data_IF_489085620444
#
_entry.id   IF_489085620444
#
_cell.length_a   1.000
_cell.length_b   1.000
_cell.length_c   1.000
_cell.angle_alpha   90.00
_cell.angle_beta   90.00
_cell.angle_gamma   90.00
#
_symmetry.space_group_name_H-M   'P 1'
#
loop_
_entity.id
_entity.type
_entity.pdbx_description
1 polymer ?
#
# COMPACT_ATOMS: atom_id res chain seq x y z
N UNK A 1 14.41 7.35 23.24
CA UNK A 1 12.95 6.23 24.11
C UNK A 1 13.14 4.71 23.92
N UNK A 2 12.72 4.04 24.70
CA UNK A 2 12.54 2.45 24.51
C UNK A 2 11.72 2.23 24.00
N UNK A 3 11.54 1.14 23.37
CA UNK A 3 10.93 0.50 22.48
C UNK A 3 9.46 0.74 23.18
N UNK A 4 9.08 0.25 24.49
CA UNK A 4 8.03 -0.12 25.68
C UNK A 4 7.27 1.49 25.83
N UNK A 5 7.67 2.90 25.55
CA UNK A 5 7.64 3.98 25.77
C UNK A 5 6.34 4.09 24.17
N UNK A 6 7.71 3.85 23.12
CA UNK A 6 7.21 4.24 20.95
C UNK A 6 5.86 3.79 21.50
N UNK A 7 5.50 2.37 21.86
CA UNK A 7 4.23 0.79 21.62
C UNK A 7 3.08 1.86 22.98
N UNK A 8 3.40 2.40 23.49
CA UNK A 8 2.62 3.23 24.87
C UNK A 8 1.89 4.33 23.77
N UNK A 9 3.08 5.11 23.43
CA UNK A 9 2.67 6.40 22.34
C UNK A 9 1.68 6.36 21.75
N UNK A 10 2.29 4.96 20.31
CA UNK A 10 1.32 4.35 19.68
C UNK A 10 -0.07 4.14 19.66
N UNK A 11 0.24 3.58 20.99
CA UNK A 11 -1.17 2.91 21.54
C UNK A 11 -2.24 4.19 22.17
N UNK A 12 -1.58 5.12 22.68
CA UNK A 12 -2.35 6.23 23.08
C UNK A 12 -3.07 7.32 21.36
N UNK A 13 -2.11 7.02 20.71
CA UNK A 13 -2.76 7.64 18.88
C UNK A 13 -3.72 6.85 18.56
N UNK A 14 -3.56 5.51 18.73
CA UNK A 14 -4.96 4.78 18.36
C UNK A 14 -6.21 4.98 19.37
N UNK A 15 -6.75 5.32 20.36
CA UNK A 15 -7.37 6.03 21.00
C UNK A 15 -8.07 7.03 20.49
N UNK A 16 -6.87 8.09 20.15
CA UNK A 16 -7.37 9.67 19.64
C UNK A 16 -7.90 9.32 18.65
N UNK A 17 -7.85 8.45 17.78
CA UNK A 17 -8.76 8.44 16.18
C UNK A 17 -10.34 8.44 16.77
N UNK A 18 -10.77 7.79 17.56
CA UNK A 18 -11.55 7.84 18.09
C UNK A 18 -12.48 8.29 19.10
N UNK A 19 -11.30 9.14 19.59
CA UNK A 19 -11.84 9.88 21.02
C UNK A 19 -12.32 11.53 20.63
N UNK A 20 -11.32 12.05 19.66
CA UNK A 20 -11.37 13.53 18.81
C UNK A 20 -12.08 12.95 18.01
N UNK A 21 -13.12 13.99 17.03
CA UNK A 21 -13.32 14.54 15.70
C UNK A 21 -13.07 15.41 15.28
N UNK A 22 -12.83 15.20 13.76
CA UNK A 22 -11.98 15.60 12.72
C UNK A 22 -10.50 16.28 13.23
N UNK A 23 -9.96 15.30 13.16
CA UNK A 23 -8.44 15.67 13.66
C UNK A 23 -7.40 16.34 12.16
N UNK A 24 -6.95 17.54 12.30
CA UNK A 24 -6.51 18.35 10.87
C UNK A 24 -5.55 17.08 10.22
N UNK A 25 -5.79 17.32 8.83
CA UNK A 25 -4.97 16.51 7.66
C UNK A 25 -3.23 16.52 8.03
N UNK A 26 -2.85 17.81 8.64
CA UNK A 26 -1.44 18.19 8.69
C UNK A 26 -0.69 17.93 9.95
N UNK A 27 -1.65 17.67 10.94
CA UNK A 27 -1.13 17.05 12.23
C UNK A 27 -0.27 16.39 12.47
N UNK A 28 1.13 16.64 13.04
CA UNK A 28 2.51 15.50 12.75
C UNK A 28 1.91 13.77 13.88
N UNK A 29 1.05 14.29 14.26
CA UNK A 29 0.19 12.68 14.85
C UNK A 29 0.10 11.85 13.89
N UNK A 30 -0.29 12.09 12.21
CA UNK A 30 -0.12 10.93 11.55
C UNK A 30 0.93 10.48 11.44
N UNK A 31 2.13 11.14 11.19
CA UNK A 31 3.48 10.44 11.59
C UNK A 31 3.73 9.50 12.23
N UNK A 32 3.52 9.24 13.59
CA UNK A 32 2.98 8.16 14.48
C UNK A 32 2.67 6.73 13.61
N UNK A 33 1.91 6.87 12.83
CA UNK A 33 1.36 5.34 12.29
C UNK A 33 2.38 4.95 11.61
N UNK A 34 3.46 5.55 11.09
CA UNK A 34 4.88 4.69 10.40
C UNK A 34 6.14 5.26 10.80
N UNK A 35 6.32 5.78 11.93
CA UNK A 35 7.68 5.89 12.51
C UNK A 35 7.57 5.01 13.78
N UNK A 36 6.06 5.30 14.80
CA UNK A 36 6.70 4.20 15.80
C UNK A 36 6.34 2.81 16.28
N UNK A 37 5.81 2.04 15.34
CA UNK A 37 5.88 0.31 15.24
C UNK A 37 7.12 0.15 14.55
N UNK A 38 7.70 -0.65 15.30
CA UNK A 38 9.46 -1.08 15.38
C UNK A 38 8.75 -2.57 14.40
N UNK A 39 7.83 -3.60 14.53
CA UNK A 39 7.64 -4.65 14.09
C UNK A 39 5.72 -4.52 13.58
N UNK A 40 5.92 -5.45 13.19
CA UNK A 40 4.37 -5.82 11.85
C UNK A 40 3.36 -6.31 13.57
N UNK A 41 4.15 -7.02 14.63
CA UNK A 41 3.48 -7.09 15.73
C UNK A 41 2.78 -6.10 16.72
N UNK A 42 3.55 -5.26 16.67
CA UNK A 42 3.04 -4.12 16.82
C UNK A 42 1.95 -3.01 16.57
N UNK A 43 1.75 -3.60 15.07
CA UNK A 43 0.34 -2.79 14.47
C UNK A 43 -0.82 -3.65 14.35
N UNK A 44 -0.73 -5.29 14.56
CA UNK A 44 -1.70 -5.95 14.77
C UNK A 44 -2.26 -6.24 16.15
N UNK A 45 -1.24 -6.42 17.10
CA UNK A 45 -1.53 -6.13 18.71
C UNK A 45 -2.04 -4.95 19.17
N UNK A 46 -1.61 -4.01 19.13
CA UNK A 46 -1.89 -2.51 19.49
C UNK A 46 -3.20 -1.64 18.73
N UNK A 47 -3.20 -2.29 17.21
CA UNK A 47 -4.46 -1.36 16.95
C UNK A 47 -5.45 -2.94 16.77
N UNK A 48 -6.17 -2.56 17.92
CA UNK A 48 -7.21 -4.13 18.04
C UNK A 48 -8.19 -3.90 17.13
N UNK A 49 -9.02 -4.95 16.99
CA UNK A 49 -10.16 -5.07 16.04
C UNK A 49 -11.01 -4.60 16.67
N UNK A 50 -11.65 -3.83 17.91
CA UNK A 50 -12.33 -3.07 18.46
C UNK A 50 -12.13 -1.71 18.28
N UNK A 51 -10.82 -1.38 17.96
CA UNK A 51 -10.44 0.21 18.03
C UNK A 51 -10.59 0.64 16.95
N UNK A 52 -10.24 -0.25 15.38
CA UNK A 52 -10.24 -0.23 14.21
C UNK A 52 -11.94 0.24 13.80
N UNK A 53 -13.04 -0.77 14.35
CA UNK A 53 -14.78 -0.51 14.46
C UNK A 53 -14.94 0.61 15.24
N UNK A 54 -14.27 0.74 16.54
CA UNK A 54 -14.91 1.95 17.12
C UNK A 54 -14.61 3.52 15.70
N UNK A 55 -13.24 3.41 15.58
CA UNK A 55 -12.96 4.61 15.13
C UNK A 55 -13.92 4.87 13.76
N UNK A 56 -14.21 3.84 13.06
CA UNK A 56 -14.95 3.47 11.92
C UNK A 56 -16.20 3.61 11.97
N UNK A 57 -16.77 3.20 12.94
CA UNK A 57 -18.14 3.87 13.76
C UNK A 57 -18.73 5.45 13.98
N UNK A 58 -17.80 5.86 15.07
CA UNK A 58 -17.39 7.11 15.44
C UNK A 58 -17.16 8.03 14.69
N UNK A 59 -15.61 8.05 14.19
CA UNK A 59 -15.28 9.45 13.21
C UNK A 59 -14.48 8.78 11.94
N UNK A 60 -15.22 8.33 11.14
CA UNK A 60 -15.54 7.99 9.86
C UNK A 60 -14.11 8.85 9.44
N UNK A 61 -14.51 9.90 9.14
CA UNK A 61 -13.46 11.48 8.44
C UNK A 61 -12.25 10.71 9.14
N UNK A 62 -11.90 10.40 10.71
CA UNK A 62 -10.31 10.51 10.91
C UNK A 62 -10.00 8.78 10.43
N UNK A 63 -10.64 8.00 9.96
CA UNK A 63 -10.12 6.73 9.52
C UNK A 63 -9.68 7.08 7.90
N UNK A 64 -10.17 7.95 6.98
CA UNK A 64 -10.53 8.44 6.13
C UNK A 64 -9.15 9.21 5.99
N UNK A 65 -9.02 10.20 6.48
CA UNK A 65 -7.55 10.67 6.99
C UNK A 65 -6.59 10.14 7.02
N UNK A 66 -6.75 9.20 8.01
CA UNK A 66 -5.35 7.93 7.73
C UNK A 66 -5.27 7.13 7.08
N UNK A 67 -6.01 6.78 5.98
CA UNK A 67 -5.54 6.32 4.75
C UNK A 67 -5.34 7.44 3.85
N UNK A 68 -5.48 8.23 3.91
CA UNK A 68 -5.24 9.38 2.73
C UNK A 68 -3.59 9.84 3.26
N UNK A 69 -3.07 9.59 4.42
CA UNK A 69 -1.64 10.25 5.24
C UNK A 69 -1.17 8.92 4.95
N UNK A 70 -1.37 7.72 5.22
CA UNK A 70 -0.55 6.35 5.23
C UNK A 70 -0.42 5.87 3.53
N UNK A 71 -1.05 6.53 2.47
CA UNK A 71 -0.99 6.20 0.61
C UNK A 71 -0.52 7.32 0.62
N UNK A 72 -0.21 8.51 1.05
CA UNK A 72 0.67 9.81 0.64
C UNK A 72 2.09 9.02 0.90
N UNK A 73 2.20 8.84 1.99
CA UNK A 73 3.68 8.71 2.48
C UNK A 73 4.16 7.42 1.94
N UNK A 74 3.40 6.38 1.56
CA UNK A 74 3.88 5.77 0.85
C UNK A 74 4.52 5.91 -0.53
N UNK A 75 3.32 6.70 -1.20
CA UNK A 75 3.74 7.27 -2.50
C UNK A 75 4.76 7.96 -2.81
N UNK A 76 5.17 8.57 -1.80
CA UNK A 76 6.27 9.26 -1.43
C UNK A 76 7.58 9.20 -1.48
N UNK A 77 7.34 7.67 -0.60
CA UNK A 77 8.41 6.76 -0.12
C UNK A 77 9.16 6.40 -1.33
N UNK A 78 7.84 5.59 -2.43
CA UNK A 78 8.30 5.29 -4.02
C UNK A 78 8.86 5.86 -4.42
N UNK A 79 8.68 6.94 -4.85
CA UNK A 79 9.47 7.98 -5.57
C UNK A 79 10.59 8.56 -5.15
N UNK A 80 10.86 8.62 -3.82
CA UNK A 80 12.04 9.23 -3.13
C UNK A 80 13.53 9.20 -3.72
N UNK A 81 14.47 10.14 -3.78
CA UNK A 81 15.88 9.45 -4.86
C UNK A 81 16.24 8.87 -3.74
N UNK A 82 16.56 9.10 -2.31
CA UNK A 82 17.01 7.97 -1.60
C UNK A 82 16.84 6.61 -0.85
N UNK A 83 15.25 6.78 -1.20
CA UNK A 83 14.49 4.96 -1.10
C UNK A 83 15.20 3.96 -1.38
N UNK A 84 15.23 3.06 -0.45
CA UNK A 84 15.45 3.11 0.63
C UNK A 84 16.36 3.48 1.49
N UNK A 85 16.24 4.67 2.12
CA UNK A 85 17.43 4.93 3.24
C UNK A 85 17.22 5.29 4.73
N UNK A 86 18.28 4.78 5.54
CA UNK A 86 17.85 4.19 7.08
C UNK A 86 17.14 5.34 7.64
N UNK A 87 18.09 6.91 6.84
CA UNK A 87 17.89 8.19 7.41
C UNK A 87 16.63 9.13 7.06
N UNK A 88 16.81 8.82 5.78
CA UNK A 88 16.27 9.84 4.82
C UNK A 88 14.82 9.39 4.29
N UNK A 89 14.79 8.33 3.99
CA UNK A 89 14.02 7.30 3.41
C UNK A 89 13.46 6.05 4.04
N UNK A 90 13.35 5.74 5.47
CA UNK A 90 13.47 4.10 5.67
C UNK A 90 12.35 3.37 5.08
N UNK A 91 12.70 2.14 4.66
CA UNK A 91 11.57 1.09 4.28
C UNK A 91 10.67 0.93 5.28
N UNK A 92 10.99 1.10 6.96
CA UNK A 92 10.24 0.23 7.57
C UNK A 92 9.26 1.05 7.66
N UNK A 93 9.16 2.61 7.42
CA UNK A 93 7.81 3.44 7.15
C UNK A 93 7.04 2.78 6.23
N UNK A 94 7.64 2.19 4.93
CA UNK A 94 6.69 1.82 3.80
C UNK A 94 6.26 0.72 4.28
N UNK A 95 6.75 0.14 4.96
CA UNK A 95 6.19 -1.23 5.58
C UNK A 95 5.17 -0.89 6.96
N UNK A 96 5.20 -0.13 7.86
CA UNK A 96 4.14 0.37 8.26
C UNK A 96 2.63 1.09 7.89
N UNK A 97 3.37 1.91 6.90
CA UNK A 97 2.19 2.19 5.56
C UNK A 97 1.46 0.91 5.40
N UNK A 98 2.39 -0.31 5.08
CA UNK A 98 1.61 -1.44 4.51
C UNK A 98 0.89 -2.19 5.27
N UNK A 99 1.31 -2.31 6.60
CA UNK A 99 0.88 -3.00 7.82
C UNK A 99 -0.23 -2.25 8.67
N UNK A 100 -0.61 -1.05 8.14
CA UNK A 100 -1.45 -0.71 8.73
C UNK A 100 -2.95 -0.74 7.74
N UNK A 101 -2.46 -0.48 6.24
CA UNK A 101 -3.38 -0.67 5.94
C UNK A 101 -4.33 -2.06 5.63
N UNK A 102 -3.08 -3.27 6.05
CA UNK A 102 -3.67 -4.48 5.80
C UNK A 102 -4.37 -4.61 6.73
N UNK A 103 -4.10 -3.88 8.09
CA UNK A 103 -4.83 -4.22 9.46
C UNK A 103 -6.15 -3.27 9.07
N UNK A 104 -6.67 -2.30 8.66
CA UNK A 104 -7.83 -1.47 8.78
C UNK A 104 -9.27 -1.80 7.66
N UNK A 105 -8.32 -2.19 6.37
CA UNK A 105 -9.02 -2.47 5.03
C UNK A 105 -10.12 -3.29 5.52
N UNK A 106 -10.23 -5.01 6.26
CA UNK A 106 -11.05 -5.65 7.00
C UNK A 106 -12.34 -5.08 7.35
N UNK A 107 -12.15 -4.46 8.13
CA UNK A 107 -12.88 -3.62 8.50
C UNK A 107 -14.00 -2.40 7.94
N UNK A 108 -13.52 -2.06 7.06
CA UNK A 108 -14.34 -1.32 5.93
C UNK A 108 -14.73 -2.89 5.26
N UNK A 109 -14.33 -3.13 4.48
CA UNK A 109 -15.25 -4.11 3.30
C UNK A 109 -15.97 -4.92 4.31
N UNK A 110 -16.12 -5.11 5.89
CA UNK A 110 -17.32 -5.84 6.69
C UNK A 110 -18.45 -5.50 6.87
N UNK A 111 -18.46 -4.19 6.64
CA UNK A 111 -19.42 -2.76 7.20
C UNK A 111 -20.54 -2.53 5.67
N UNK A 112 -21.58 -3.51 5.15
CA UNK A 112 -21.95 -3.35 3.67
C UNK A 112 -22.22 -1.77 3.83
N UNK A 113 -23.13 -0.96 4.90
CA UNK A 113 -23.21 0.27 4.70
C UNK A 113 -21.89 1.58 3.92
N UNK A 114 -20.65 1.19 3.96
CA UNK A 114 -19.94 1.56 3.16
C UNK A 114 -19.57 1.09 2.19
N UNK A 115 -20.02 0.71 1.61
CA UNK A 115 -19.87 0.36 -0.09
C UNK A 115 -19.60 1.33 -1.05
N UNK A 116 -20.71 2.21 -0.88
CA UNK A 116 -21.11 3.24 -1.94
C UNK A 116 -19.91 4.26 -1.22
N UNK A 117 -19.14 4.78 -0.03
CA UNK A 117 -18.66 5.46 0.22
C UNK A 117 -16.79 4.69 -0.30
N UNK A 118 -17.08 3.78 0.04
CA UNK A 118 -15.60 2.66 -0.68
C UNK A 118 -15.54 2.94 -2.01
N UNK A 119 -16.26 2.87 -2.74
CA UNK A 119 -16.45 3.16 -4.35
C UNK A 119 -15.44 4.75 -4.41
N UNK A 120 -16.39 5.37 -4.17
CA UNK A 120 -16.63 6.82 -4.07
C UNK A 120 -14.67 6.97 -3.68
N UNK A 121 -14.47 6.88 -2.43
CA UNK A 121 -13.42 7.15 -1.76
C UNK A 121 -12.09 6.77 -2.53
N UNK A 122 -11.88 5.22 -2.78
CA UNK A 122 -10.85 4.72 -3.34
C UNK A 122 -11.08 4.96 -5.44
N UNK A 123 -11.99 4.65 -5.70
CA UNK A 123 -12.09 4.05 -7.69
C UNK A 123 -12.89 5.47 -8.28
N UNK A 124 -13.07 6.41 -7.42
CA UNK A 124 -13.58 7.78 -8.27
C UNK A 124 -12.53 8.32 -8.33
N UNK A 125 -12.45 9.33 -9.75
CA UNK A 125 -11.65 10.13 -10.34
C UNK A 125 -11.07 11.02 -9.75
N UNK A 126 -10.22 11.44 -9.39
CA UNK A 126 -9.22 12.37 -8.19
C UNK A 126 -8.83 13.52 -9.05
N UNK A 127 -8.87 14.56 -8.45
CA UNK A 127 -8.38 15.93 -9.03
C UNK A 127 -7.01 16.64 -7.98
N UNK A 128 -5.76 16.47 -8.74
CA UNK A 128 -4.56 17.53 -7.62
C UNK A 128 -4.50 18.76 -8.27
N UNK A 129 -4.18 19.67 -7.65
CA UNK A 129 -3.71 20.86 -8.02
C UNK A 129 -2.84 20.92 -8.61
N UNK A 130 -2.27 21.61 -9.92
CA UNK A 130 -1.17 21.88 -10.22
C UNK A 130 -0.19 22.75 -9.71
N UNK A 131 1.53 21.96 -10.11
CA UNK A 131 2.46 22.89 -9.62
C UNK A 131 2.15 24.36 -9.98
N UNK A 132 1.54 24.58 -10.71
CA UNK A 132 1.35 26.12 -11.33
C UNK A 132 0.30 26.81 -10.51
N UNK A 133 -1.09 25.63 -10.61
CA UNK A 133 -2.05 26.50 -9.31
C UNK A 133 -1.91 26.31 -7.95
N UNK A 134 -0.75 25.85 -7.39
CA UNK A 134 -0.80 26.32 -5.98
C UNK A 134 0.73 27.39 -6.11
N UNK A 135 1.24 27.98 -7.29
CA UNK A 135 2.13 28.90 -6.98
C UNK A 135 1.33 29.82 -7.00
N UNK A 136 0.68 30.04 -8.22
CA UNK A 136 -0.20 31.42 -8.53
C UNK A 136 -1.29 31.72 -7.29
N UNK A 137 -1.72 30.98 -6.37
CA UNK A 137 -2.46 31.39 -5.34
C UNK A 137 -1.67 32.51 -4.24
N UNK A 138 -0.17 31.58 -4.61
CA UNK A 138 0.52 32.55 -2.93
C UNK A 138 1.27 33.93 -3.54
N UNK A 139 1.20 34.43 -4.98
CA UNK A 139 1.09 35.61 -5.63
C UNK A 139 0.20 36.32 -5.73
N UNK A 140 -1.38 36.11 -5.41
CA UNK A 140 -2.26 36.59 -6.05
C UNK A 140 -3.07 37.24 -4.43
N UNK A 141 -1.74 37.37 -3.66
CA UNK A 141 -1.95 38.16 -1.93
C UNK A 141 -1.51 39.56 -1.87
N UNK A 142 -1.36 39.97 -3.07
CA UNK A 142 -1.04 41.18 -2.89
C UNK A 142 -1.44 42.29 -4.33
N UNK A 143 -2.24 43.50 -3.97
CA UNK A 143 -2.88 44.03 -4.86
C UNK A 143 -3.45 43.79 -5.61
N UNK A 144 -4.68 44.46 -5.08
CA UNK A 144 -6.21 44.76 -5.76
C UNK A 144 -6.44 44.97 -7.73
N UNK A 145 -7.39 44.07 -8.23
CA UNK A 145 -7.59 44.24 -9.35
C UNK A 145 -9.17 43.36 -9.75
N UNK A 146 -10.24 43.84 -9.93
CA UNK A 146 -11.09 42.86 -10.94
C UNK A 146 -10.78 43.53 -12.15
N UNK A 147 -10.58 41.77 -12.90
CA UNK A 147 -11.01 41.60 -14.43
C UNK A 147 -11.02 40.42 -14.39
N UNK A 148 -12.28 40.20 -15.22
CA UNK A 148 -13.30 39.36 -15.73
C UNK A 148 -12.74 37.74 -15.70
N UNK A 149 -13.73 36.58 -15.23
CA UNK A 149 -13.72 35.58 -15.46
C UNK A 149 -13.55 35.14 -16.96
N UNK A 150 -12.71 34.62 -17.26
CA UNK A 150 -12.51 33.97 -18.70
C UNK A 150 -11.57 32.43 -18.21
N UNK A 151 -12.44 31.29 -17.93
CA UNK A 151 -12.25 29.93 -18.03
C UNK A 151 -10.53 29.45 -17.61
N UNK A 152 -11.25 29.13 -15.85
CA UNK A 152 -10.19 28.41 -15.24
C UNK A 152 -10.55 27.24 -15.65
N UNK A 153 -9.70 26.92 -16.54
CA UNK A 153 -9.64 25.32 -16.52
C UNK A 153 -8.18 24.12 -16.31
N UNK A 154 -7.09 25.18 -15.92
CA UNK A 154 -6.20 24.51 -16.07
C UNK A 154 -5.06 23.99 -14.53
N UNK A 155 -5.89 24.54 -13.62
CA UNK A 155 -5.58 24.45 -11.97
C UNK A 155 -5.79 22.94 -11.61
N UNK A 156 -6.09 22.18 -12.26
CA UNK A 156 -6.44 20.86 -11.48
C UNK A 156 -6.07 19.33 -12.65
N UNK A 157 -5.00 19.03 -12.39
CA UNK A 157 -4.57 18.19 -13.46
C UNK A 157 -5.72 16.60 -12.64
N UNK A 158 -6.42 15.79 -13.86
CA UNK A 158 -7.20 14.65 -13.30
C UNK A 158 -5.77 13.66 -12.49
N UNK A 159 -6.09 12.74 -11.57
CA UNK A 159 -4.76 11.43 -11.06
C UNK A 159 -5.73 10.27 -10.76
N UNK A 160 -4.85 9.53 -10.75
CA UNK A 160 -5.32 8.04 -10.95
C UNK A 160 -6.79 8.10 -9.55
N UNK A 161 -7.34 7.00 -9.53
CA UNK A 161 -8.03 6.73 -8.41
C UNK A 161 -7.00 6.25 -7.13
N UNK A 162 -7.52 6.57 -6.01
CA UNK A 162 -6.18 5.81 -4.73
C UNK A 162 -6.22 4.93 -5.17
N UNK A 163 -7.42 3.84 -5.31
CA UNK A 163 -6.61 2.47 -5.69
C UNK A 163 -5.78 1.84 -6.52
N UNK A 164 -6.08 2.58 -7.73
CA UNK A 164 -5.21 2.67 -8.48
C UNK A 164 -4.05 2.57 -8.32
N UNK A 165 -3.65 3.87 -8.17
CA UNK A 165 -2.19 4.26 -7.41
C UNK A 165 -1.61 3.79 -6.50
N UNK A 166 -2.38 3.48 -5.80
CA UNK A 166 -1.67 2.69 -4.53
C UNK A 166 -1.28 0.34 -5.06
N UNK A 167 -2.52 -0.02 -5.83
CA UNK A 167 -1.70 -1.16 -6.23
C UNK A 167 -0.63 -0.93 -7.33
N UNK A 168 -0.57 0.14 -8.25
CA UNK A 168 0.67 0.15 -8.91
C UNK A 168 1.84 0.40 -8.49
N UNK A 169 1.77 1.22 -7.33
CA UNK A 169 2.74 1.12 -5.91
C UNK A 169 3.02 -0.25 -5.69
N UNK A 170 2.11 -0.45 -5.07
CA UNK A 170 2.07 -1.99 -4.56
C UNK A 170 3.23 -2.94 -5.66
N UNK A 171 2.68 -3.26 -6.84
CA UNK A 171 3.33 -3.90 -7.87
C UNK A 171 4.73 -3.24 -7.89
N UNK A 172 5.05 -1.97 -7.93
CA UNK A 172 6.36 -1.60 -8.11
C UNK A 172 7.27 -1.72 -6.64
N UNK A 173 6.89 -2.38 -5.85
CA UNK A 173 7.59 -2.37 -4.67
C UNK A 173 7.95 -3.82 -4.58
N UNK A 174 7.25 -4.62 -4.93
CA UNK A 174 7.31 -5.79 -5.35
C UNK A 174 8.55 -5.89 -6.43
N UNK A 175 9.52 -5.19 -7.05
CA UNK A 175 10.36 -5.17 -7.58
C UNK A 175 11.49 -4.24 -7.42
N UNK A 176 11.81 -3.43 -6.01
CA UNK A 176 12.12 -2.25 -5.90
C UNK A 176 13.40 -2.75 -5.73
N UNK A 177 14.37 -2.16 -6.21
CA UNK A 177 15.62 -2.13 -5.62
C UNK A 177 16.22 -1.56 -4.53
N UNK A 178 17.00 -2.51 -3.69
CA UNK A 178 17.35 -2.69 -2.60
C UNK A 178 16.09 -2.52 -1.43
N UNK A 179 15.14 -2.92 -1.44
CA UNK A 179 13.86 -3.50 -0.77
C UNK A 179 13.18 -4.61 -0.82
N UNK A 180 13.18 -5.39 -2.17
CA UNK A 180 12.96 -6.66 -2.55
C UNK A 180 13.27 -7.34 -3.61
N UNK A 181 14.42 -6.24 -4.27
CA UNK A 181 15.63 -7.09 -4.87
C UNK A 181 16.91 -6.60 -4.34
N UNK A 182 17.74 -7.10 -5.21
CA UNK A 182 19.42 -6.72 -4.50
C UNK A 182 19.53 -5.19 -5.36
N UNK A 183 20.50 -4.44 -4.77
CA UNK A 183 20.32 -3.11 -5.02
C UNK A 183 21.66 -3.14 -6.36
N UNK A 184 20.30 -2.24 -7.42
CA UNK A 184 21.13 -1.84 -8.98
C UNK A 184 21.90 -0.79 -8.61
N UNK A 185 22.69 -1.28 -9.80
CA UNK A 185 23.44 0.11 -9.95
C UNK A 185 23.38 1.71 -9.94
N UNK A 186 23.92 2.47 -9.71
CA UNK A 186 23.31 4.34 -9.74
C UNK A 186 22.75 3.80 -11.56
N UNK A 187 22.23 4.98 -11.61
CA UNK A 187 21.39 5.20 -12.91
C UNK A 187 20.61 4.43 -13.27
N UNK A 188 21.00 3.18 -12.99
CA UNK A 188 19.40 2.32 -13.29
C UNK A 188 18.14 2.40 -12.57
N UNK A 189 16.93 2.78 -13.30
CA UNK A 189 15.69 2.52 -12.54
C UNK A 189 15.58 2.08 -11.28
N UNK A 190 15.15 2.68 -10.43
CA UNK A 190 14.67 1.56 -8.71
C UNK A 190 14.16 0.59 -9.16
N UNK A 191 13.04 0.09 -10.28
CA UNK A 191 11.85 -0.73 -10.46
C UNK A 191 12.60 -1.14 -11.53
N UNK A 192 12.68 -3.16 -11.66
CA UNK A 192 13.22 -4.48 -12.50
C UNK A 192 12.18 -4.89 -12.21
N UNK A 193 11.20 -5.29 -12.92
CA UNK A 193 10.57 -6.59 -13.23
C UNK A 193 11.28 -7.69 -13.55
N UNK A 194 12.13 -8.40 -12.81
CA UNK A 194 12.86 -9.32 -12.67
C UNK A 194 12.33 -10.45 -12.24
N UNK A 195 12.29 -11.86 -13.02
CA UNK A 195 11.50 -12.70 -12.10
C UNK A 195 12.04 -13.41 -10.88
N UNK A 196 11.25 -13.90 -10.05
CA UNK A 196 12.53 -13.88 -8.67
C UNK A 196 13.00 -15.20 -8.61
N UNK A 197 12.39 -16.16 -9.08
CA UNK A 197 12.77 -17.66 -8.76
C UNK A 197 12.36 -18.39 -10.12
N UNK A 198 13.07 -19.15 -10.38
CA UNK A 198 13.67 -19.93 -11.63
C UNK A 198 12.41 -20.88 -11.83
N UNK A 199 11.73 -21.22 -13.06
CA UNK A 199 11.00 -21.70 -13.57
C UNK A 199 9.99 -21.05 -14.90
N UNK A 200 8.98 -20.79 -15.53
CA UNK A 200 8.28 -20.04 -15.91
C UNK A 200 9.19 -18.64 -16.23
N UNK A 201 9.10 -18.68 -17.59
CA UNK A 201 9.75 -17.02 -17.98
C UNK A 201 11.01 -16.59 -17.37
N UNK A 202 11.67 -17.78 -16.80
CA UNK A 202 12.90 -17.21 -16.12
C UNK A 202 13.50 -18.52 -15.46
N UNK A 203 15.33 -18.93 -16.23
CA UNK A 203 15.59 -20.07 -15.89
C UNK A 203 17.13 -19.69 -14.40
N UNK A 204 16.86 -18.47 -14.42
CA UNK A 204 17.52 -17.95 -13.07
C UNK A 204 16.90 -17.10 -12.08
N UNK A 205 16.89 -17.84 -10.71
CA UNK A 205 16.66 -16.68 -10.17
C UNK A 205 17.48 -15.85 -9.83
N UNK A 206 16.53 -14.89 -9.25
CA UNK A 206 17.33 -13.05 -8.94
C UNK A 206 17.41 -13.91 -7.11
N UNK A 207 19.14 -13.02 -7.13
CA UNK A 207 19.53 -13.26 -6.12
C UNK A 207 18.59 -13.00 -4.39
N UNK A 208 18.34 -13.66 -3.19
CA UNK A 208 17.19 -13.36 -2.42
C UNK A 208 17.45 -13.47 -1.14
N UNK A 209 16.88 -12.78 -0.30
CA UNK A 209 17.32 -12.53 1.64
C UNK A 209 15.92 -12.99 1.90
N UNK A 210 16.08 -13.11 3.47
CA UNK A 210 15.14 -13.50 4.16
C UNK A 210 14.11 -12.05 4.32
N UNK A 211 15.21 -10.98 4.21
CA UNK A 211 14.63 -9.57 4.22
C UNK A 211 13.61 -9.25 3.24
N UNK A 212 14.16 -9.76 2.31
CA UNK A 212 13.20 -9.60 0.32
C UNK A 212 12.27 -10.14 0.47
N UNK A 213 12.24 -11.38 1.03
CA UNK A 213 10.96 -12.53 0.96
C UNK A 213 10.08 -11.60 1.97
N UNK A 214 10.60 -11.51 3.34
CA UNK A 214 9.76 -11.18 3.87
C UNK A 214 8.74 -9.41 3.66
N UNK A 215 9.57 -8.78 3.14
CA UNK A 215 9.47 -7.83 2.60
C UNK A 215 8.17 -7.60 1.43
N UNK A 216 8.23 -8.79 0.53
CA UNK A 216 7.32 -9.22 -0.54
C UNK A 216 6.28 -9.68 -0.02
N UNK A 217 6.24 -10.87 1.00
CA UNK A 217 4.80 -11.14 1.69
C UNK A 217 4.49 -10.46 2.75
N UNK A 218 4.63 -9.12 2.85
CA UNK A 218 4.20 -8.00 3.35
C UNK A 218 3.03 -6.93 2.38
N UNK A 219 3.87 -6.86 1.19
CA UNK A 219 3.42 -6.11 0.14
C UNK A 219 2.59 -6.98 -0.53
N UNK A 220 2.31 -8.41 -0.36
CA UNK A 220 1.39 -9.12 -1.16
C UNK A 220 -0.23 -9.91 -0.08
N UNK A 221 0.41 -9.48 1.48
CA UNK A 221 -0.45 -9.17 1.83
C UNK A 221 -1.73 -8.25 1.56
N UNK A 222 -1.25 -7.08 1.86
CA UNK A 222 -1.67 -5.35 1.33
C UNK A 222 -2.17 -6.50 0.12
N UNK A 223 -1.79 -6.63 -1.15
CA UNK A 223 -2.66 -6.88 -2.21
C UNK A 223 -3.76 -8.09 -2.27
N UNK A 224 -3.20 -8.87 -1.59
CA UNK A 224 -4.18 -10.10 -1.40
C UNK A 224 -5.68 -9.35 -0.38
N UNK A 225 -5.42 -8.24 0.46
CA UNK A 225 -6.44 -7.64 1.22
C UNK A 225 -7.47 -6.78 0.31
N UNK A 226 -6.60 -6.06 -0.56
CA UNK A 226 -7.37 -5.42 -1.59
C UNK A 226 -8.17 -6.00 -2.41
N UNK A 227 -7.99 -7.36 -2.76
CA UNK A 227 -8.18 -7.69 -4.17
C UNK A 227 -8.83 -8.94 -3.38
N UNK A 228 -9.49 -8.98 -1.56
CA UNK A 228 -10.48 -9.86 -1.13
C UNK A 228 -11.59 -9.72 -0.82
N UNK A 229 -12.16 -8.15 -1.19
CA UNK A 229 -13.75 -7.82 -1.51
C UNK A 229 -14.68 -8.59 -1.35
N UNK A 230 -14.37 -9.87 -2.23
CA UNK A 230 -15.44 -11.06 -2.66
C UNK A 230 -15.57 -11.65 -1.19
N UNK A 231 -14.79 -11.84 -0.29
CA UNK A 231 -15.07 -12.70 1.00
C UNK A 231 -15.92 -11.94 1.78
N UNK A 232 -16.67 -10.62 1.51
CA UNK A 232 -17.64 -9.69 2.20
C UNK A 232 -18.96 -9.85 1.58
N UNK A 233 -18.83 -10.33 0.14
CA UNK A 233 -20.00 -10.23 -0.10
C UNK A 233 -20.89 -11.38 -0.38
N UNK A 234 -22.15 -11.25 -0.96
CA UNK A 234 -23.02 -12.56 -1.08
C UNK A 234 -22.75 -13.25 -2.42
N UNK A 235 -22.69 -14.50 -2.69
CA UNK A 235 -22.47 -15.27 -4.18
C UNK A 235 -23.45 -14.84 -4.73
N UNK A 236 -24.47 -14.09 -5.06
CA UNK A 236 -25.55 -13.54 -5.79
C UNK A 236 -24.70 -11.83 -6.40
N UNK A 237 -24.37 -11.65 -5.44
CA UNK A 237 -23.82 -9.88 -5.71
C UNK A 237 -21.95 -9.75 -6.31
N UNK A 238 -21.43 -10.95 -5.87
CA UNK A 238 -20.13 -10.68 -6.65
C UNK A 238 -20.27 -11.02 -8.42
N UNK A 239 -20.51 -12.14 -9.16
CA UNK A 239 -20.95 -11.46 -10.39
C UNK A 239 -21.11 -10.40 -11.16
N UNK A 240 -22.53 -9.92 -10.54
CA UNK A 240 -22.15 -8.19 -11.09
C UNK A 240 -21.52 -7.40 -10.82
N UNK A 241 -20.73 -7.33 -9.51
CA UNK A 241 -20.20 -6.31 -8.68
C UNK A 241 -18.66 -6.84 -9.40
N UNK A 242 -18.00 -7.35 -9.17
CA UNK A 242 -16.52 -8.13 -9.63
C UNK A 242 -16.11 -7.56 -8.73
N UNK A 243 -14.44 -7.74 -8.27
CA UNK A 243 -13.76 -7.05 -7.86
C UNK A 243 -12.44 -6.02 -8.31
N UNK A 244 -12.60 -5.17 -8.34
CA UNK A 244 -11.82 -3.64 -9.01
C UNK A 244 -10.50 -3.82 -8.89
N UNK A 245 -9.84 -4.38 -7.99
CA UNK A 245 -8.33 -4.56 -7.66
C UNK A 245 -8.29 -5.42 -8.40
N UNK A 246 -8.83 -6.53 -8.81
CA UNK A 246 -8.70 -7.70 -9.97
C UNK A 246 -8.88 -7.59 -11.09
N UNK A 247 -10.16 -6.46 -11.43
CA UNK A 247 -9.89 -5.72 -13.04
C UNK A 247 -8.71 -4.92 -12.90
N UNK A 248 -7.91 -4.05 -12.47
CA UNK A 248 -7.42 -2.78 -12.49
C UNK A 248 -5.68 -4.29 -12.59
N UNK A 249 -5.91 -5.14 -11.95
CA UNK A 249 -3.78 -6.17 -11.75
C UNK A 249 -4.59 -6.68 -13.59
N UNK A 250 -5.60 -7.35 -13.75
CA UNK A 250 -5.64 -7.92 -14.74
C UNK A 250 -5.75 -6.93 -16.29
N UNK A 251 -6.39 -5.82 -16.15
CA UNK A 251 -6.10 -4.71 -17.17
C UNK A 251 -4.90 -4.45 -17.47
N UNK A 252 -3.68 -4.54 -16.71
CA UNK A 252 -2.55 -3.72 -16.93
C UNK A 252 -2.04 -4.38 -18.42
N UNK A 253 -1.70 -3.09 -19.28
CA UNK A 253 -1.32 -3.33 -20.35
C UNK A 253 0.36 -3.56 -20.75
N UNK A 254 0.96 -2.94 -19.94
CA UNK A 254 2.29 -3.73 -19.44
C UNK A 254 2.37 -5.26 -19.67
N UNK A 255 2.57 -5.89 -20.87
CA UNK A 255 3.01 -7.08 -20.73
C UNK A 255 4.24 -7.50 -19.93
N UNK A 256 5.41 -6.63 -19.89
CA UNK A 256 6.14 -7.19 -18.77
C UNK A 256 5.76 -6.84 -17.51
N UNK A 257 5.58 -6.32 -16.83
CA UNK A 257 4.66 -6.13 -15.24
C UNK A 257 3.95 -7.47 -14.79
N UNK A 258 2.85 -7.90 -16.48
CA UNK A 258 2.03 -8.42 -16.26
C UNK A 258 2.82 -10.31 -15.87
N UNK A 259 3.69 -10.52 -17.31
CA UNK A 259 4.74 -11.39 -16.84
C UNK A 259 5.49 -11.72 -16.01
N UNK A 260 6.13 -10.56 -15.36
CA UNK A 260 7.06 -10.56 -13.91
C UNK A 260 6.02 -11.14 -12.97
N UNK A 261 5.37 -10.34 -12.34
CA UNK A 261 4.44 -10.43 -11.56
C UNK A 261 3.80 -12.09 -11.38
N UNK A 262 3.36 -12.57 -12.52
CA UNK A 262 2.77 -13.94 -12.99
C UNK A 262 3.84 -14.84 -12.38
N UNK A 263 5.03 -15.26 -13.25
CA UNK A 263 5.37 -15.77 -13.32
C UNK A 263 6.55 -15.66 -11.66
N UNK A 264 6.90 -15.15 -10.94
CA UNK A 264 7.41 -14.77 -9.88
C UNK A 264 6.53 -15.34 -8.75
N UNK A 265 4.79 -15.15 -8.89
CA UNK A 265 3.98 -15.74 -7.98
C UNK A 265 4.00 -17.28 -8.11
N UNK A 266 3.97 -17.48 -9.49
CA UNK A 266 3.51 -19.40 -10.10
C UNK A 266 5.04 -20.08 -9.45
N UNK A 267 6.02 -19.41 -10.30
CA UNK A 267 7.65 -19.97 -9.65
C UNK A 267 7.92 -20.04 -7.90
N UNK A 268 6.83 -18.96 -7.67
CA UNK A 268 7.68 -19.20 -5.69
C UNK A 268 6.43 -20.72 -5.62
N UNK A 269 5.51 -20.75 -5.81
CA UNK A 269 4.35 -21.53 -5.43
C UNK A 269 5.20 -23.18 -5.51
N UNK A 270 5.30 -23.14 -7.12
CA UNK A 270 6.19 -24.02 -7.81
C UNK A 270 7.64 -24.61 -7.14
N UNK A 271 8.34 -23.42 -6.37
CA UNK A 271 9.44 -23.96 -5.97
C UNK A 271 9.55 -25.67 -5.02
N UNK A 272 10.37 -26.13 -4.81
CA UNK A 272 10.21 -27.29 -4.07
C UNK A 272 10.80 -26.93 -2.58
N UNK A 273 10.95 -25.94 -2.48
CA UNK A 273 11.15 -25.63 -0.81
C UNK A 273 9.88 -25.61 -0.33
N UNK A 274 8.79 -25.26 -0.84
CA UNK A 274 7.19 -25.48 -0.24
C UNK A 274 6.81 -27.01 0.26
N UNK A 275 7.37 -27.98 -0.71
CA UNK A 275 7.31 -29.19 -0.46
C UNK A 275 8.12 -29.60 0.73
N UNK A 276 8.98 -29.04 1.40
CA UNK A 276 9.88 -29.76 2.57
C UNK A 276 8.94 -29.20 3.76
N UNK A 277 8.15 -28.22 3.96
CA UNK A 277 6.86 -27.79 4.92
C UNK A 277 5.42 -29.08 5.65
N UNK A 278 5.33 -29.33 4.45
CA UNK A 278 4.04 -30.07 4.75
C UNK A 278 4.55 -31.66 4.47
N UNK A 279 4.95 -32.26 5.26
CA UNK A 279 5.33 -34.00 5.40
C UNK A 279 6.38 -34.99 4.84
N UNK A 280 7.06 -35.57 5.99
CA UNK A 280 7.02 -36.98 5.46
C UNK A 280 7.61 -37.68 4.31
N UNK A 281 8.96 -37.64 4.42
CA UNK A 281 9.35 -39.83 4.18
C UNK A 281 8.95 -39.37 2.93
N UNK A 282 10.05 -39.49 1.63
CA UNK A 282 9.96 -39.96 0.76
C UNK A 282 11.33 -40.10 0.28
N UNK A 283 12.21 -40.64 0.99
CA UNK A 283 13.74 -41.35 0.27
C UNK A 283 13.80 -42.90 0.33
N UNK A 284 12.26 -43.11 0.00
CA UNK A 284 11.66 -44.84 -0.80
C UNK A 284 11.80 -44.37 -2.16
N UNK A 285 12.28 -45.00 -3.05
CA UNK A 285 12.14 -45.05 -4.80
C UNK A 285 13.35 -44.15 -5.27
N UNK A 286 14.64 -44.90 -5.34
CA UNK A 286 15.49 -44.51 -6.47
C UNK A 286 16.69 -45.80 -5.97
N UNK A 287 17.55 -46.29 -5.98
CA UNK A 287 18.04 -46.68 -5.92
C UNK A 287 17.80 -48.29 -7.11
N UNK A 288 18.31 -48.15 -7.85
CA UNK A 288 18.99 -49.65 -8.78
C UNK A 288 20.44 -49.34 -8.42
#
# INVERSE_FOLDING_TARGET
>A
MGASDSKLVFKRGIFRLSEERHIPADDAYWTSFWELPESSEDVFSLFTPADIRRTRDRAPENLETLILAITSRLFILRHHPSFPDPELAPEREALNCIRVLTRILPYLYEKESLSDWEQQFFWAQRRKRTRHGAIANEILFDEAQEVERKTQTAEFEEVKPLAEELVDTLVDLLFFSDLTLPRQPNGRPKVSYAIWQSGVGCNTAVATTKEYESNRSEILRLLLTLSGQSLYMTAGVLPQNGVRTLTHLCACPDKQVVLSVLCSLLNTVGSPGISRIRGTDSDFIYRR
#
